data_IF_945169267477
#
_entry.id   IF_945169267477
#
_cell.length_a   1.000
_cell.length_b   1.000
_cell.length_c   1.000
_cell.angle_alpha   90.00
_cell.angle_beta   90.00
_cell.angle_gamma   90.00
#
_symmetry.space_group_name_H-M   'P 1'
#
loop_
_entity.id
_entity.type
_entity.pdbx_description
1 polymer ?
#
# COMPACT_ATOMS: atom_id res chain seq x y z
N UNK A 1 -26.16 44.73 48.23
CA UNK A 1 -26.44 43.94 47.00
C UNK A 1 -25.71 42.72 47.20
N UNK A 2 -26.16 41.92 46.89
CA UNK A 2 -25.12 40.31 47.30
C UNK A 2 -25.11 40.14 45.88
N UNK A 3 -23.88 39.95 45.40
CA UNK A 3 -23.20 39.35 43.79
C UNK A 3 -23.22 37.89 44.12
N UNK A 4 -24.28 37.08 43.20
CA UNK A 4 -24.27 35.39 43.18
C UNK A 4 -22.81 35.89 42.02
N UNK A 5 -21.53 35.44 42.10
CA UNK A 5 -20.81 34.96 41.24
C UNK A 5 -20.94 33.13 40.44
N UNK A 6 -22.01 32.84 39.46
CA UNK A 6 -21.74 31.51 39.20
C UNK A 6 -20.83 31.50 38.12
N UNK A 7 -19.52 30.84 38.93
CA UNK A 7 -18.38 30.85 38.24
C UNK A 7 -18.85 28.81 37.13
N UNK A 8 -19.50 28.65 36.05
CA UNK A 8 -19.55 28.23 35.00
C UNK A 8 -18.13 27.39 34.99
N UNK A 9 -17.96 26.06 35.61
CA UNK A 9 -16.77 25.15 34.89
C UNK A 9 -17.45 25.04 33.78
N UNK A 10 -16.84 24.99 32.70
CA UNK A 10 -17.00 24.00 31.66
C UNK A 10 -16.07 23.65 31.49
N UNK A 11 -16.25 22.30 31.89
CA UNK A 11 -15.81 21.19 31.88
C UNK A 11 -15.48 21.06 29.96
N UNK A 12 -14.42 20.91 29.27
CA UNK A 12 -14.04 20.43 28.38
C UNK A 12 -14.15 19.12 27.81
N UNK A 13 -15.21 19.01 27.40
CA UNK A 13 -15.80 17.42 26.99
C UNK A 13 -14.37 16.68 26.26
N UNK A 14 -13.44 16.40 27.01
CA UNK A 14 -12.13 15.75 26.44
C UNK A 14 -12.94 14.16 26.00
N UNK A 15 -13.17 14.21 24.69
CA UNK A 15 -13.48 12.91 24.32
C UNK A 15 -12.31 12.27 24.59
N UNK A 16 -12.78 11.52 25.70
CA UNK A 16 -11.39 10.31 25.88
C UNK A 16 -11.42 9.17 24.40
N UNK A 17 -10.30 8.91 23.71
CA UNK A 17 -10.17 8.10 22.76
C UNK A 17 -10.94 6.46 23.75
N UNK A 18 -11.65 6.11 22.46
CA UNK A 18 -11.77 4.71 22.66
C UNK A 18 -10.95 3.71 22.67
N UNK A 19 -11.36 2.66 23.42
CA UNK A 19 -10.10 1.27 23.69
C UNK A 19 -9.95 1.00 21.95
N UNK A 20 -11.12 0.90 21.03
CA UNK A 20 -10.37 0.05 19.71
C UNK A 20 -9.67 1.48 19.14
N UNK A 21 -9.93 2.68 19.48
CA UNK A 21 -9.47 3.75 18.97
C UNK A 21 -7.84 4.16 19.40
N UNK A 22 -7.41 3.31 20.23
CA UNK A 22 -5.94 3.30 20.90
C UNK A 22 -5.17 2.33 20.62
N UNK A 23 -5.85 0.98 20.28
CA UNK A 23 -5.50 -0.13 19.74
C UNK A 23 -4.98 0.17 18.19
N UNK A 24 -5.93 1.22 17.79
CA UNK A 24 -5.72 1.27 15.93
C UNK A 24 -4.73 2.25 16.30
N UNK A 25 -4.29 3.32 17.30
CA UNK A 25 -3.02 4.34 16.97
C UNK A 25 -1.93 3.53 17.15
N UNK A 26 -1.93 2.40 18.52
CA UNK A 26 -0.58 1.60 18.43
C UNK A 26 -0.53 1.07 17.82
N UNK A 27 -1.23 0.27 16.86
CA UNK A 27 -0.64 -0.35 15.65
C UNK A 27 0.10 0.58 14.91
N UNK A 28 -0.85 1.17 13.97
CA UNK A 28 0.01 2.29 13.30
C UNK A 28 1.04 2.57 13.39
N UNK A 29 1.35 3.40 14.60
CA UNK A 29 2.66 3.45 15.60
C UNK A 29 3.57 2.48 15.57
N UNK A 30 3.71 1.12 15.70
CA UNK A 30 4.31 0.12 15.44
C UNK A 30 4.79 -0.09 14.59
N UNK A 31 3.85 -0.34 13.56
CA UNK A 31 3.87 -0.28 11.97
C UNK A 31 4.73 0.52 11.30
N UNK A 32 4.90 1.95 11.66
CA UNK A 32 5.34 2.81 10.97
C UNK A 32 7.19 2.88 11.62
N UNK A 33 7.07 2.80 12.97
CA UNK A 33 8.31 2.75 14.07
C UNK A 33 8.77 1.20 13.42
N UNK A 34 8.39 0.19 12.71
CA UNK A 34 9.44 -0.87 12.20
C UNK A 34 9.21 -1.95 13.46
N UNK A 35 8.19 -1.26 14.67
CA UNK A 35 8.47 -2.56 15.61
C UNK A 35 7.30 -3.92 15.11
N UNK A 36 8.24 -4.55 14.45
CA UNK A 36 7.45 -6.29 14.04
C UNK A 36 7.36 -7.35 15.02
N UNK A 37 8.01 -6.80 16.21
CA UNK A 37 7.73 -7.58 17.37
C UNK A 37 6.08 -7.53 17.61
N UNK A 38 5.93 -6.21 18.33
CA UNK A 38 4.82 -5.87 18.92
C UNK A 38 3.35 -5.65 17.51
N UNK A 39 3.81 -5.50 16.37
CA UNK A 39 3.31 -5.76 14.88
C UNK A 39 2.97 -7.23 14.96
N UNK A 40 3.36 -8.36 15.01
CA UNK A 40 2.81 -9.07 14.86
C UNK A 40 2.17 -9.72 16.29
N UNK A 41 2.33 -9.20 17.32
CA UNK A 41 1.43 -9.65 18.89
C UNK A 41 0.14 -9.20 18.45
N UNK A 42 -0.20 -8.15 17.56
CA UNK A 42 -1.25 -6.63 17.82
C UNK A 42 -2.20 -7.44 16.20
N UNK A 43 -1.46 -8.37 15.22
CA UNK A 43 -2.47 -8.86 14.23
C UNK A 43 -2.76 -10.61 14.71
N UNK A 44 -3.68 -10.74 14.07
CA UNK A 44 -4.14 -12.17 13.89
C UNK A 44 -3.20 -13.34 12.89
N UNK A 45 -3.43 -14.64 13.47
CA UNK A 45 -2.39 -15.80 12.53
C UNK A 45 -3.08 -15.66 11.32
N UNK A 46 -4.44 -15.16 11.11
CA UNK A 46 -4.99 -15.25 9.53
C UNK A 46 -5.33 -13.91 9.22
N UNK A 47 -4.03 -12.80 9.37
CA UNK A 47 -4.50 -11.17 9.06
C UNK A 47 -3.95 -11.06 7.69
N UNK A 48 -4.78 -10.44 7.12
CA UNK A 48 -4.38 -10.31 5.91
C UNK A 48 -4.47 -8.60 5.30
N UNK A 49 -3.58 -8.56 4.67
CA UNK A 49 -3.53 -6.77 4.81
C UNK A 49 -3.91 -6.96 2.69
N UNK A 50 -4.89 -5.97 2.42
CA UNK A 50 -5.15 -5.70 1.09
C UNK A 50 -4.76 -4.36 0.59
N UNK A 51 -3.37 -4.00 -0.15
CA UNK A 51 -2.92 -2.70 -0.41
C UNK A 51 -3.85 -2.02 -1.15
N UNK A 52 -3.68 -0.41 -1.07
CA UNK A 52 -4.44 0.22 -2.20
C UNK A 52 -4.57 -0.34 -3.36
N UNK A 53 -5.68 -0.43 -4.53
CA UNK A 53 -5.20 -1.07 -5.83
C UNK A 53 -4.97 0.07 -6.87
N UNK A 54 -4.69 -0.74 -8.00
CA UNK A 54 -3.80 0.04 -8.42
C UNK A 54 -3.94 -0.53 -10.15
N UNK A 55 -3.68 0.33 -10.91
CA UNK A 55 -4.11 -0.31 -12.67
C UNK A 55 -2.50 -0.30 -13.23
N UNK A 56 -2.37 -1.28 -13.27
CA UNK A 56 -1.03 -2.14 -14.13
C UNK A 56 -1.11 -3.38 -15.06
N UNK A 57 0.26 -3.48 -15.09
CA UNK A 57 0.58 -5.34 -15.53
C UNK A 57 0.75 -6.30 -14.41
N UNK A 58 -0.25 -7.14 -14.63
CA UNK A 58 -0.27 -8.39 -13.64
C UNK A 58 0.65 -9.51 -13.70
N UNK A 59 1.95 -8.96 -13.73
CA UNK A 59 2.97 -9.41 -13.17
C UNK A 59 4.57 -9.01 -12.76
N UNK A 60 5.20 -9.58 -12.68
CA UNK A 60 6.69 -8.82 -11.76
C UNK A 60 7.65 -8.90 -12.40
N UNK A 61 8.78 -7.91 -12.68
CA UNK A 61 9.49 -8.19 -13.52
C UNK A 61 11.08 -7.51 -12.75
N UNK A 62 12.36 -8.30 -13.61
CA UNK A 62 13.45 -7.55 -12.59
C UNK A 62 14.34 -7.09 -13.88
N UNK A 63 15.55 -5.84 -13.44
CA UNK A 63 15.75 -5.49 -14.85
C UNK A 63 17.17 -6.50 -15.41
N UNK A 64 17.03 -7.05 -16.21
CA UNK A 64 18.30 -7.47 -16.80
C UNK A 64 18.65 -6.93 -18.09
N UNK A 65 20.17 -6.64 -18.16
CA UNK A 65 20.88 -5.69 -18.94
C UNK A 65 19.83 -4.58 -20.07
N UNK A 66 19.25 -3.89 -19.77
CA UNK A 66 18.54 -3.09 -20.00
C UNK A 66 17.19 -3.62 -20.19
N UNK A 67 16.73 -5.06 -20.15
CA UNK A 67 15.20 -5.46 -20.40
C UNK A 67 14.72 -5.86 -19.57
N UNK A 68 13.16 -6.11 -19.01
CA UNK A 68 12.46 -6.87 -18.01
C UNK A 68 12.56 -8.46 -18.26
N UNK A 69 12.90 -9.01 -17.45
CA UNK A 69 12.59 -10.18 -17.38
C UNK A 69 11.17 -10.51 -16.40
N UNK A 70 10.34 -11.41 -16.33
CA UNK A 70 9.00 -11.58 -16.35
C UNK A 70 9.70 -12.90 -15.06
N UNK A 71 9.54 -12.76 -13.65
CA UNK A 71 9.40 -13.51 -12.54
C UNK A 71 8.35 -13.78 -11.83
N UNK A 72 7.34 -13.60 -12.04
CA UNK A 72 6.10 -13.97 -11.22
C UNK A 72 4.55 -13.04 -11.93
N UNK A 73 3.10 -13.33 -11.24
CA UNK A 73 2.13 -12.98 -10.91
C UNK A 73 1.59 -12.09 -9.95
N UNK A 74 1.25 -11.14 -10.31
CA UNK A 74 0.83 -10.17 -8.59
C UNK A 74 -0.35 -11.16 -7.98
N UNK A 75 -1.43 -11.25 -9.02
CA UNK A 75 -3.04 -11.49 -8.38
C UNK A 75 -2.83 -13.09 -9.21
N UNK A 76 -2.46 -14.33 -8.39
CA UNK A 76 -2.45 -15.85 -9.20
C UNK A 76 -4.00 -16.00 -9.38
N UNK A 77 -4.72 -15.40 -8.94
CA UNK A 77 -6.29 -15.62 -9.64
C UNK A 77 -7.27 -15.44 -10.63
N UNK A 78 -6.18 -14.14 -11.77
CA UNK A 78 -7.11 -13.92 -12.61
C UNK A 78 -6.52 -14.08 -13.72
N UNK A 79 -5.72 -14.81 -13.60
CA UNK A 79 -4.70 -15.22 -14.87
C UNK A 79 -4.75 -15.70 -15.54
N UNK A 80 -6.50 -16.43 -16.31
CA UNK A 80 -7.48 -16.83 -17.19
C UNK A 80 -7.12 -16.69 -18.40
N UNK A 81 -6.82 -14.89 -18.06
CA UNK A 81 -7.55 -14.23 -19.97
C UNK A 81 -6.47 -12.74 -19.95
N UNK A 82 -5.24 -12.76 -19.31
CA UNK A 82 -4.76 -11.07 -19.38
C UNK A 82 -3.36 -11.13 -20.13
N UNK A 83 -2.43 -12.13 -20.42
CA UNK A 83 -1.59 -12.07 -21.27
C UNK A 83 -1.03 -13.52 -21.71
N UNK A 84 -0.69 -13.84 -22.42
CA UNK A 84 0.24 -14.85 -23.18
C UNK A 84 1.46 -14.76 -22.64
N UNK A 85 2.00 -13.46 -21.88
CA UNK A 85 3.33 -13.74 -20.98
C UNK A 85 3.87 -14.35 -20.06
N UNK A 86 4.63 -15.28 -20.20
CA UNK A 86 5.04 -16.48 -19.10
C UNK A 86 6.17 -15.81 -18.03
N UNK A 87 6.65 -16.71 -17.39
CA UNK A 87 7.45 -16.29 -16.54
C UNK A 87 8.99 -16.82 -17.06
N UNK A 88 9.62 -15.89 -17.08
CA UNK A 88 10.84 -16.47 -18.04
C UNK A 88 11.13 -15.58 -19.18
N UNK A 89 9.68 -15.08 -19.75
CA UNK A 89 9.83 -14.00 -21.12
C UNK A 89 10.48 -12.88 -20.65
N UNK A 90 11.26 -12.52 -21.56
CA UNK A 90 11.73 -11.59 -21.78
C UNK A 90 11.11 -9.95 -22.55
N UNK A 91 10.53 -8.68 -21.94
CA UNK A 91 9.99 -7.63 -22.15
C UNK A 91 11.27 -6.95 -22.79
N UNK A 92 11.26 -6.18 -23.71
CA UNK A 92 12.29 -5.33 -24.75
C UNK A 92 12.08 -4.25 -24.89
N UNK A 93 10.34 -4.10 -25.20
CA UNK A 93 9.66 -2.45 -25.34
C UNK A 93 8.75 -2.69 -24.63
N UNK A 94 8.01 -1.23 -24.61
CA UNK A 94 6.62 -1.45 -24.24
C UNK A 94 6.53 0.04 -24.71
N UNK A 95 5.25 -0.14 -25.53
CA UNK A 95 4.58 0.93 -26.59
C UNK A 95 5.05 1.95 -27.48
N UNK A 96 6.50 0.87 -28.07
CA UNK A 96 7.58 1.40 -28.64
C UNK A 96 8.85 2.13 -28.50
N UNK A 97 8.10 1.96 -26.48
CA UNK A 97 9.63 2.75 -25.62
C UNK A 97 10.70 1.98 -25.10
N UNK A 98 11.86 1.94 -24.97
CA UNK A 98 12.48 0.81 -24.91
C UNK A 98 12.29 1.35 -23.26
N UNK A 99 12.62 0.27 -22.51
CA UNK A 99 12.90 -0.24 -20.93
C UNK A 99 13.16 0.83 -19.95
N UNK A 100 15.02 1.19 -20.52
CA UNK A 100 15.00 2.83 -19.96
C UNK A 100 14.88 3.86 -20.58
N UNK A 101 13.89 3.85 -21.20
CA UNK A 101 13.08 5.21 -22.02
C UNK A 101 11.91 5.43 -20.80
N UNK A 102 11.41 4.45 -19.91
CA UNK A 102 10.12 4.42 -19.22
C UNK A 102 10.11 5.29 -18.20
N UNK A 103 8.51 5.14 -18.17
CA UNK A 103 8.45 5.69 -16.54
C UNK A 103 7.78 4.85 -16.02
N UNK A 104 8.28 4.55 -15.34
CA UNK A 104 7.66 3.47 -14.31
C UNK A 104 6.99 3.59 -12.82
N UNK A 105 5.81 3.28 -12.14
CA UNK A 105 5.06 2.07 -12.64
C UNK A 105 4.58 2.42 -14.13
N UNK A 106 4.35 1.46 -15.07
CA UNK A 106 3.14 1.16 -16.25
C UNK A 106 1.92 1.62 -15.66
N UNK A 107 1.15 2.62 -16.34
CA UNK A 107 -0.23 2.96 -15.11
C UNK A 107 -0.95 3.83 -16.57
N UNK A 108 -2.33 3.57 -16.26
CA UNK A 108 -3.54 4.08 -17.21
C UNK A 108 -4.73 3.26 -17.17
N UNK A 109 -5.84 3.95 -17.71
CA UNK A 109 -7.14 3.48 -17.87
C UNK A 109 -7.09 1.74 -17.53
N UNK A 110 -7.76 1.33 -16.85
CA UNK A 110 -8.38 -0.21 -16.50
C UNK A 110 -8.73 -0.34 -17.92
N UNK A 111 -8.32 -1.66 -18.98
CA UNK A 111 -8.07 -1.96 -19.88
C UNK A 111 -7.79 -1.41 -21.09
N UNK A 112 -7.58 -0.47 -20.84
CA UNK A 112 -6.21 -0.39 -21.99
C UNK A 112 -5.45 -1.30 -22.56
N UNK A 113 -4.66 -1.02 -23.63
CA UNK A 113 -4.18 -1.90 -24.37
C UNK A 113 -2.67 -1.53 -24.12
N UNK A 114 -1.92 -2.46 -24.08
CA UNK A 114 0.08 -2.18 -23.74
C UNK A 114 0.40 -3.27 -24.91
N UNK A 115 0.92 -2.65 -26.05
CA UNK A 115 1.87 -3.53 -26.88
C UNK A 115 3.32 -3.76 -26.52
N UNK A 116 3.81 -4.64 -26.39
CA UNK A 116 5.18 -5.32 -26.03
C UNK A 116 6.32 -6.07 -26.80
N UNK A 117 6.99 -6.03 -27.02
CA UNK A 117 7.90 -6.73 -27.56
C UNK A 117 8.70 -7.62 -26.16
N UNK A 118 8.41 -8.75 -26.93
CA UNK A 118 9.00 -9.82 -26.32
C UNK A 118 9.33 -10.98 -26.70
N UNK A 119 10.59 -11.86 -25.91
CA UNK A 119 11.05 -12.83 -26.19
C UNK A 119 10.28 -13.88 -25.71
N UNK A 120 10.45 -15.48 -25.70
CA UNK A 120 9.58 -16.05 -24.80
C UNK A 120 10.85 -16.99 -24.36
N UNK A 121 10.87 -17.54 -23.13
CA UNK A 121 11.81 -18.28 -22.47
C UNK A 121 12.66 -19.30 -23.27
N UNK A 122 13.81 -19.56 -23.55
CA UNK A 122 14.73 -20.08 -24.54
C UNK A 122 14.38 -19.53 -25.68
N UNK A 123 13.24 -18.81 -26.22
CA UNK A 123 13.50 -18.13 -27.73
C UNK A 123 14.06 -17.18 -28.18
N UNK A 124 14.19 -16.77 -29.11
CA UNK A 124 15.21 -15.64 -29.24
C UNK A 124 14.63 -14.49 -30.61
N UNK A 125 13.33 -14.83 -30.60
CA UNK A 125 12.74 -14.64 -31.80
C UNK A 125 11.25 -13.45 -31.02
N UNK A 126 11.73 -12.04 -31.94
CA UNK A 126 10.97 -11.24 -30.97
C UNK A 126 9.38 -10.93 -31.24
N UNK A 127 8.51 -11.32 -30.82
CA UNK A 127 6.98 -11.11 -30.81
C UNK A 127 6.32 -9.68 -30.05
N UNK A 128 5.38 -9.61 -30.64
CA UNK A 128 4.80 -8.21 -30.55
C UNK A 128 3.48 -8.55 -29.64
N UNK A 129 3.25 -8.53 -28.36
CA UNK A 129 2.28 -9.15 -27.10
C UNK A 129 1.11 -7.71 -27.13
N UNK A 130 0.04 -8.24 -27.02
CA UNK A 130 -1.11 -7.33 -26.81
C UNK A 130 -1.43 -7.54 -25.16
N UNK A 131 -1.03 -6.93 -23.92
CA UNK A 131 -1.93 -7.22 -22.62
C UNK A 131 -2.47 -5.89 -21.99
N UNK A 132 -3.59 -5.89 -21.36
CA UNK A 132 -4.75 -5.05 -21.09
C UNK A 132 -4.41 -4.77 -19.88
N UNK A 133 -4.18 -3.14 -19.03
CA UNK A 133 -4.31 -2.70 -17.39
C UNK A 133 -5.20 -3.43 -17.26
N UNK A 134 -5.00 -4.12 -15.63
CA UNK A 134 -6.09 -4.57 -14.71
C UNK A 134 -6.10 -4.51 -13.64
N UNK A 135 -6.89 -3.86 -12.56
CA UNK A 135 -6.84 -3.80 -11.68
C UNK A 135 -5.75 -4.75 -10.60
N UNK A 136 -5.16 -3.93 -10.09
CA UNK A 136 -4.02 -5.05 -9.20
C UNK A 136 -4.63 -4.45 -7.97
N UNK A 137 -4.41 -5.64 -6.88
CA UNK A 137 -4.24 -5.38 -5.95
C UNK A 137 -3.57 -6.58 -4.43
N UNK A 138 -2.55 -5.96 -4.53
CA UNK A 138 -1.53 -7.04 -3.20
C UNK A 138 -1.77 -7.31 -2.45
N UNK A 139 -1.41 -8.36 -1.88
CA UNK A 139 -2.36 -9.01 -0.86
C UNK A 139 -1.05 -9.92 0.14
N UNK A 140 -0.86 -9.10 1.38
CA UNK A 140 0.07 -9.35 2.33
C UNK A 140 -0.74 -10.47 3.15
N UNK A 141 0.21 -11.44 3.66
CA UNK A 141 0.08 -12.19 4.67
C UNK A 141 0.79 -11.72 6.05
N UNK A 142 0.96 -12.01 7.15
CA UNK A 142 1.66 -11.86 8.39
C UNK A 142 2.92 -11.78 8.14
N UNK A 143 3.62 -12.71 7.73
CA UNK A 143 4.82 -12.62 6.80
C UNK A 143 4.99 -11.81 6.27
N UNK A 144 4.99 -12.02 4.69
CA UNK A 144 5.13 -10.66 3.75
C UNK A 144 4.58 -9.11 4.55
N UNK A 145 3.86 -8.67 5.17
CA UNK A 145 3.45 -7.62 6.21
C UNK A 145 4.62 -7.22 7.09
N UNK A 146 5.33 -8.23 7.59
CA UNK A 146 6.35 -7.90 8.44
C UNK A 146 7.46 -7.49 8.09
N UNK A 147 7.69 -7.99 6.90
CA UNK A 147 9.00 -8.02 6.06
C UNK A 147 8.72 -6.68 5.16
N UNK A 148 7.74 -6.44 4.54
CA UNK A 148 8.03 -5.13 4.34
C UNK A 148 7.89 -3.78 5.06
N UNK A 149 7.40 -4.36 6.37
CA UNK A 149 7.73 -2.96 7.32
C UNK A 149 9.34 -3.27 7.89
N UNK A 150 9.91 -4.26 7.61
CA UNK A 150 11.34 -4.37 7.91
C UNK A 150 11.84 -3.52 7.21
N UNK A 151 11.51 -3.82 5.77
CA UNK A 151 12.05 -2.89 4.71
C UNK A 151 12.48 -1.77 4.46
N UNK A 152 10.86 -1.08 4.54
CA UNK A 152 10.42 0.14 4.75
C UNK A 152 11.03 1.01 6.24
N UNK A 153 11.47 0.44 7.21
CA UNK A 153 12.07 0.94 8.14
C UNK A 153 13.40 1.12 8.05
N UNK A 154 14.22 0.15 6.51
CA UNK A 154 15.33 0.45 7.10
C UNK A 154 15.90 1.56 6.18
N UNK A 155 14.95 1.93 5.35
CA UNK A 155 15.05 3.05 4.02
C UNK A 155 15.06 4.57 4.97
N UNK A 156 13.83 4.91 6.25
CA UNK A 156 14.32 6.30 7.01
C UNK A 156 15.11 6.65 8.01
N UNK A 157 15.63 7.52 8.07
CA UNK A 157 15.82 7.81 8.94
C UNK A 157 15.16 8.38 10.57
N UNK A 158 14.17 9.04 9.85
CA UNK A 158 13.13 9.72 11.18
C UNK A 158 11.26 9.59 10.55
N UNK A 159 10.40 9.40 11.10
CA UNK A 159 9.34 9.74 10.39
C UNK A 159 8.26 10.20 11.40
N UNK A 160 7.25 10.92 10.97
CA UNK A 160 6.14 11.24 11.97
C UNK A 160 4.89 10.90 11.60
N UNK A 161 3.88 10.82 12.39
CA UNK A 161 2.41 10.14 11.92
C UNK A 161 1.86 10.63 12.81
N UNK A 162 0.82 11.55 11.86
CA UNK A 162 -0.10 12.11 12.31
C UNK A 162 -1.85 11.42 11.88
N UNK A 163 -2.65 11.02 13.03
CA UNK A 163 -3.51 10.25 13.03
C UNK A 163 -4.44 11.23 12.66
N UNK A 164 -5.60 11.95 12.02
CA UNK A 164 -6.33 13.27 11.58
C UNK A 164 -7.73 12.67 12.00
N UNK A 165 -7.92 11.61 11.77
CA UNK A 165 -9.29 11.06 12.18
C UNK A 165 -9.39 9.61 11.95
N UNK A 166 -10.39 8.96 13.38
CA UNK A 166 -10.67 7.14 13.61
C UNK A 166 -12.10 7.53 13.35
N UNK A 167 -12.93 6.35 12.55
CA UNK A 167 -14.52 6.20 13.00
C UNK A 167 -14.73 5.00 13.07
N UNK A 168 -14.65 4.48 14.36
CA UNK A 168 -15.32 3.19 14.47
C UNK A 168 -16.39 2.93 15.05
N UNK A 169 -17.20 1.99 14.27
CA UNK A 169 -18.46 0.80 14.33
C UNK A 169 -18.49 -0.46 14.24
N UNK A 170 -18.29 -1.00 15.95
CA UNK A 170 -18.41 -2.43 16.23
C UNK A 170 -16.89 -2.69 15.65
N UNK A 171 -16.30 -3.32 15.32
CA UNK A 171 -15.28 -4.21 15.02
C UNK A 171 -14.39 -3.69 13.20
N UNK A 172 -15.37 -2.48 13.23
CA UNK A 172 -14.25 -1.87 11.80
C UNK A 172 -13.76 -0.80 11.99
N UNK A 173 -13.02 -0.03 11.88
CA UNK A 173 -12.88 1.41 12.04
C UNK A 173 -11.99 1.99 10.19
N UNK A 174 -12.87 3.32 10.20
CA UNK A 174 -11.51 3.65 9.28
C UNK A 174 -10.63 4.88 9.79
N UNK A 175 -9.30 5.08 9.39
CA UNK A 175 -8.62 5.99 9.68
C UNK A 175 -8.02 6.61 8.67
N UNK A 176 -8.07 7.57 8.62
CA UNK A 176 -7.14 8.62 8.24
C UNK A 176 -6.11 9.39 8.69
N UNK A 177 -5.19 9.42 8.29
CA UNK A 177 -4.00 9.83 8.44
C UNK A 177 -2.80 10.47 7.56
N UNK A 178 -1.90 10.94 7.75
CA UNK A 178 -0.32 12.04 7.48
C UNK A 178 0.93 11.40 7.93
N UNK A 179 1.20 10.60 6.67
CA UNK A 179 2.76 10.40 7.21
C UNK A 179 3.92 11.21 6.35
N UNK A 180 4.84 11.77 7.22
CA UNK A 180 5.93 12.03 6.97
C UNK A 180 7.09 11.54 7.37
N UNK A 181 8.30 11.47 6.59
CA UNK A 181 9.65 11.03 6.62
C UNK A 181 10.85 11.73 5.65
N UNK A 182 11.73 11.42 6.23
CA UNK A 182 13.06 11.67 5.91
C UNK A 182 14.05 10.57 5.92
N UNK A 183 14.60 10.25 4.62
CA UNK A 183 15.43 9.41 4.35
C UNK A 183 17.17 9.52 4.99
N UNK A 184 17.58 10.77 5.13
CA UNK A 184 18.70 11.36 5.99
C UNK A 184 18.77 12.70 7.03
N UNK A 185 19.60 12.52 7.75
CA UNK A 185 19.78 13.91 8.15
C UNK A 185 19.79 14.83 7.77
N UNK A 186 18.89 15.98 7.92
CA UNK A 186 18.43 16.81 7.28
C UNK A 186 18.21 17.09 5.86
N UNK A 187 17.90 15.79 5.35
CA UNK A 187 16.97 15.52 4.13
C UNK A 187 15.57 16.21 3.72
N UNK A 188 15.22 16.38 2.44
CA UNK A 188 14.35 16.38 2.28
C UNK A 188 12.88 15.39 2.62
N UNK A 189 11.62 15.97 3.09
CA UNK A 189 10.56 15.89 3.49
C UNK A 189 9.71 15.17 2.56
N UNK A 190 9.37 13.48 2.47
CA UNK A 190 8.42 13.19 1.92
C UNK A 190 7.10 12.91 2.72
N UNK A 191 5.95 13.31 2.39
CA UNK A 191 4.80 13.22 2.48
C UNK A 191 3.60 12.28 2.10
N UNK A 192 2.78 11.41 2.61
CA UNK A 192 1.15 10.84 1.70
C UNK A 192 0.76 11.10 3.07
N UNK A 193 -0.63 10.86 2.12
CA UNK A 193 -2.13 10.87 3.34
C UNK A 193 -2.19 9.80 2.99
N UNK A 194 -3.56 9.02 4.08
CA UNK A 194 -3.90 7.34 3.72
C UNK A 194 -4.48 7.34 4.34
N UNK A 195 -5.70 6.76 3.47
CA UNK A 195 -7.77 5.95 4.41
C UNK A 195 -7.03 4.61 4.05
N UNK A 196 -7.16 3.72 5.28
CA UNK A 196 -8.15 2.10 5.74
C UNK A 196 -8.49 2.39 6.10
N UNK A 197 -9.44 0.62 6.14
CA UNK A 197 -9.74 0.19 7.11
C UNK A 197 -9.36 -0.99 7.53
N UNK A 198 -9.33 -0.98 8.89
CA UNK A 198 -9.07 -1.89 9.97
C UNK A 198 -9.94 -2.37 10.61
N UNK A 199 -10.16 -4.05 10.33
CA UNK A 199 -10.82 -4.85 10.94
C UNK A 199 -10.48 -5.60 11.97
N UNK A 200 -11.24 -5.68 13.43
CA UNK A 200 -10.64 -6.57 14.78
C UNK A 200 -11.08 -7.43 14.83
N UNK A 201 -10.88 -8.68 15.40
CA UNK A 201 -11.41 -9.53 16.05
C UNK A 201 -12.16 -9.32 17.13
N UNK A 202 -13.61 -9.32 17.63
CA UNK A 202 -14.40 -8.69 18.81
C UNK A 202 -13.94 -9.25 19.97
N UNK A 203 -13.39 -10.74 19.61
CA UNK A 203 -13.22 -11.27 21.19
C UNK A 203 -11.32 -11.43 21.61
N UNK A 204 -10.76 -11.22 21.08
CA UNK A 204 -9.28 -11.15 20.97
C UNK A 204 -9.12 -9.57 20.91
N UNK A 205 -9.67 -8.78 20.08
CA UNK A 205 -9.17 -7.19 20.20
C UNK A 205 -8.20 -7.39 18.65
N UNK A 206 -7.38 -8.46 18.42
CA UNK A 206 -6.47 -8.63 17.49
C UNK A 206 -7.11 -7.93 16.16
N UNK A 207 -6.07 -7.45 14.86
CA UNK A 207 -5.82 -7.25 14.21
C UNK A 207 -6.23 -8.39 13.12
N UNK A 208 -7.16 -8.12 12.15
CA UNK A 208 -8.02 -9.71 11.20
C UNK A 208 -7.24 -8.60 10.01
N UNK A 209 -7.41 -7.86 9.72
CA UNK A 209 -7.02 -7.42 8.07
C UNK A 209 -7.10 -5.94 8.07
N UNK A 210 -6.15 -5.36 6.86
CA UNK A 210 -6.08 -4.03 6.97
C UNK A 210 -6.30 -3.76 5.36
N UNK A 211 -7.43 -2.64 4.39
CA UNK A 211 -8.03 -2.71 3.67
C UNK A 211 -7.41 -0.96 3.32
N UNK A 212 -6.30 -1.02 2.53
CA UNK A 212 -6.03 0.62 1.76
C UNK A 212 -7.05 0.68 1.10
N UNK A 213 -7.82 2.14 1.28
CA UNK A 213 -8.81 2.62 0.21
C UNK A 213 -8.53 3.49 -1.46
N UNK A 214 -7.24 4.46 -0.11
CA UNK A 214 -6.68 5.50 -1.39
C UNK A 214 -5.29 6.13 -0.91
N UNK A 215 -4.94 6.71 -1.86
CA UNK A 215 -3.64 7.26 -1.69
C UNK A 215 -4.06 8.70 -2.38
N UNK A 216 -3.40 9.75 -2.45
CA UNK A 216 -3.02 10.87 -3.44
C UNK A 216 -2.81 10.59 -4.19
N UNK A 217 -1.37 9.58 -4.32
CA UNK A 217 -0.26 9.16 -5.15
C UNK A 217 -1.14 8.15 -6.39
N UNK A 218 -2.17 7.69 -6.03
CA UNK A 218 -2.85 6.96 -6.53
C UNK A 218 -3.70 8.02 -7.69
N UNK A 219 -4.52 9.06 -7.51
CA UNK A 219 -5.12 9.92 -7.60
C UNK A 219 -4.30 10.67 -8.66
N UNK A 220 -2.98 11.43 -8.34
CA UNK A 220 -2.25 12.14 -9.16
C UNK A 220 -1.51 11.32 -10.70
N UNK A 221 -1.30 10.11 -10.18
CA UNK A 221 -1.05 8.90 -11.32
C UNK A 221 -2.31 8.72 -12.42
N UNK A 222 -3.30 9.35 -12.14
CA UNK A 222 -4.05 9.01 -13.21
C UNK A 222 -4.24 10.63 -14.06
N UNK A 223 -3.80 11.15 -13.33
CA UNK A 223 -3.48 12.37 -14.36
C UNK A 223 -2.42 12.91 -15.26
N UNK A 224 -1.71 11.51 -15.39
CA UNK A 224 -0.67 11.83 -16.88
C UNK A 224 -1.42 11.10 -17.81
#
# INVERSE_FOLDING_TARGET
>A
MKYITLTLFLTSLVFSKSKTEKIIEDFLIARYSGDTTKVKEMVSEDFLYKNVPYSGLNFTTENENGNFVVTGYINKLDTINISSIGIGDTIHEIDNKRIDELILPITGPINSTIKMIVTKSGDTTFNTEIAKLARIQVKEDVTSFLYNISEYNSQWYEFDLNIIQILSKKNISMVYYKWNGIKNKDGPIYEFYRMEYIKTDRKTGLVKSLEGLWSQTQFLDQLK
#
